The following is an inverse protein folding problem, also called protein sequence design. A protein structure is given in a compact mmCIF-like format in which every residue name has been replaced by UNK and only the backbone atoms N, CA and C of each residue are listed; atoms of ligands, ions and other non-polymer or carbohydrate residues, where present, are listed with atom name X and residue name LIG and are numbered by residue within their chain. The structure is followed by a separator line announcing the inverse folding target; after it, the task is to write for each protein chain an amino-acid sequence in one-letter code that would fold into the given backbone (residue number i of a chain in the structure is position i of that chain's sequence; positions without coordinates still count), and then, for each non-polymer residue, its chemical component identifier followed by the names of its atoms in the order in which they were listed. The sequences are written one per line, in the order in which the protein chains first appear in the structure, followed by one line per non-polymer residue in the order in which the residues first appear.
data_IF_134723902365
#
_entry.id   IF_134723902365
#
_cell.length_a   1.000
_cell.length_b   1.000
_cell.length_c   1.000
_cell.angle_alpha   90.00
_cell.angle_beta   90.00
_cell.angle_gamma   90.00
#
_symmetry.space_group_name_H-M   'P 1'
#
loop_
_entity.id
_entity.type
_entity.pdbx_description
1 polymer ?
#
# COMPACT_ATOMS: atom_id res chain seq x y z
N UNK A 1 -40.82 2.62 3.93
CA UNK A 1 -39.95 2.83 2.90
C UNK A 1 -40.29 2.62 1.44
N UNK A 2 -39.84 3.29 0.88
CA UNK A 2 -40.09 2.52 -0.59
C UNK A 2 -39.09 1.54 -0.71
N UNK A 3 -39.99 0.28 -1.94
CA UNK A 3 -39.39 -0.37 -2.48
C UNK A 3 -37.97 -0.22 -3.13
N UNK A 4 -37.80 1.05 -4.08
CA UNK A 4 -37.19 1.36 -4.63
C UNK A 4 -35.88 1.97 -3.96
N UNK A 5 -36.32 2.52 -3.11
CA UNK A 5 -35.00 2.78 -1.54
C UNK A 5 -34.47 1.91 -1.45
N UNK A 6 -35.11 0.47 -0.69
CA UNK A 6 -34.58 -0.72 -0.72
C UNK A 6 -33.39 -1.73 -1.52
N UNK A 7 -34.49 -1.81 -2.88
CA UNK A 7 -33.49 -2.13 -3.91
C UNK A 7 -32.42 -1.17 -4.44
N UNK A 8 -32.20 0.18 -4.40
CA UNK A 8 -31.07 1.06 -4.48
C UNK A 8 -29.78 0.71 -3.14
N UNK A 9 -30.00 0.37 -1.95
CA UNK A 9 -29.81 0.14 -0.88
C UNK A 9 -28.68 -1.02 -0.95
N UNK A 10 -29.79 -1.82 -1.49
CA UNK A 10 -28.77 -3.13 -1.80
C UNK A 10 -28.57 -3.17 -3.57
N UNK A 11 -28.18 -2.60 -4.02
CA UNK A 11 -27.43 -2.19 -5.15
C UNK A 11 -26.61 -1.44 -4.77
N UNK A 12 -26.16 -0.72 -4.08
CA UNK A 12 -24.99 -0.23 -3.47
C UNK A 12 -24.39 -0.50 -2.69
N UNK A 13 -25.05 -1.22 -1.62
CA UNK A 13 -23.91 -2.26 -0.69
C UNK A 13 -23.43 -3.40 -1.78
N UNK A 14 -24.12 -3.77 -3.10
CA UNK A 14 -23.24 -4.78 -3.58
C UNK A 14 -22.07 -4.36 -4.42
N UNK A 15 -22.56 -3.32 -5.00
CA UNK A 15 -21.03 -2.21 -6.00
C UNK A 15 -20.05 -2.16 -5.24
N UNK A 16 -20.46 -1.68 -3.54
CA UNK A 16 -19.14 -1.53 -2.87
C UNK A 16 -18.05 -2.31 -2.57
N UNK A 17 -18.84 -3.62 -2.35
CA UNK A 17 -18.25 -4.91 -1.89
C UNK A 17 -17.50 -5.36 -3.26
N UNK A 18 -17.80 -5.56 -4.15
CA UNK A 18 -17.65 -5.34 -5.46
C UNK A 18 -16.38 -4.86 -5.77
N UNK A 19 -16.01 -3.10 -5.47
CA UNK A 19 -15.21 -2.60 -5.72
C UNK A 19 -14.06 -2.70 -4.72
N UNK A 20 -14.55 -2.98 -3.47
CA UNK A 20 -13.56 -3.64 -2.69
C UNK A 20 -13.00 -4.99 -2.74
N UNK A 21 -13.74 -5.53 -3.76
CA UNK A 21 -12.44 -7.09 -4.09
C UNK A 21 -11.95 -7.00 -4.86
N UNK A 22 -12.28 -5.95 -6.06
CA UNK A 22 -11.66 -5.61 -7.33
C UNK A 22 -10.14 -4.76 -7.05
N UNK A 23 -10.11 -3.80 -6.13
CA UNK A 23 -9.27 -3.02 -5.69
C UNK A 23 -8.02 -3.94 -4.95
N UNK A 24 -8.86 -5.36 -4.07
CA UNK A 24 -7.77 -6.24 -3.11
C UNK A 24 -7.04 -6.84 -4.79
N UNK A 25 -7.94 -7.29 -5.25
CA UNK A 25 -6.86 -7.92 -6.47
C UNK A 25 -6.55 -7.27 -7.32
N UNK A 26 -6.41 -6.01 -7.36
CA UNK A 26 -5.32 -5.16 -8.36
C UNK A 26 -4.07 -4.86 -7.65
N UNK A 27 -4.43 -4.59 -6.21
CA UNK A 27 -3.28 -4.62 -5.18
C UNK A 27 -2.08 -5.82 -5.15
N UNK A 28 -3.16 -7.18 -4.81
CA UNK A 28 -2.58 -8.34 -5.08
C UNK A 28 -1.52 -8.14 -6.26
N UNK A 29 -1.96 -8.20 -7.79
CA UNK A 29 -1.17 -8.43 -9.01
C UNK A 29 -0.32 -7.31 -8.76
N UNK A 30 -0.74 -6.29 -8.74
CA UNK A 30 0.74 -5.48 -8.85
C UNK A 30 1.83 -5.48 -7.94
N UNK A 31 1.59 -6.47 -6.15
CA UNK A 31 2.80 -6.99 -5.38
C UNK A 31 3.16 -8.09 -6.19
N UNK A 32 2.51 -8.88 -6.56
CA UNK A 32 3.22 -10.66 -7.46
C UNK A 32 4.05 -10.14 -8.60
N UNK A 33 3.33 -8.50 -9.76
CA UNK A 33 4.09 -8.50 -10.84
C UNK A 33 5.47 -8.10 -10.33
N UNK A 34 5.39 -7.59 -9.18
CA UNK A 34 7.11 -6.64 -8.71
C UNK A 34 8.28 -7.79 -7.91
N UNK A 35 8.41 -8.66 -9.25
CA UNK A 35 9.46 -9.67 -8.42
C UNK A 35 11.12 -8.75 -8.75
N UNK A 36 11.33 -7.85 -8.97
CA UNK A 36 12.29 -7.10 -8.65
C UNK A 36 12.28 -5.94 -7.66
N UNK A 37 11.51 -5.90 -6.68
CA UNK A 37 11.50 -4.87 -5.42
C UNK A 37 11.93 -4.98 -4.20
N UNK A 38 12.56 -4.64 -3.56
CA UNK A 38 13.31 -4.40 -2.25
C UNK A 38 12.34 -3.78 -1.25
N UNK A 39 12.05 -4.31 -0.10
CA UNK A 39 11.03 -3.85 0.73
C UNK A 39 12.43 -3.39 1.92
N UNK A 40 12.24 -2.60 2.15
CA UNK A 40 12.87 -1.38 3.61
C UNK A 40 11.53 -1.30 4.19
N UNK A 41 11.90 -2.36 5.42
CA UNK A 41 11.41 -2.51 6.77
C UNK A 41 11.91 -1.11 7.82
N UNK A 42 10.90 -1.18 8.84
CA UNK A 42 11.58 0.16 9.63
C UNK A 42 12.13 1.35 9.39
N UNK A 43 11.61 2.17 8.93
CA UNK A 43 11.84 2.68 8.04
C UNK A 43 11.25 4.33 8.63
N UNK A 44 11.42 5.23 9.68
CA UNK A 44 10.51 6.30 10.09
C UNK A 44 9.68 7.09 9.23
N UNK A 45 8.81 7.44 9.36
CA UNK A 45 7.43 8.28 9.22
C UNK A 45 7.84 9.28 9.34
N UNK A 46 7.32 10.51 8.39
CA UNK A 46 7.58 11.96 8.67
C UNK A 46 6.16 12.36 8.19
N UNK A 47 5.92 13.18 9.11
CA UNK A 47 4.46 14.06 8.35
C UNK A 47 4.65 14.71 7.50
N UNK A 48 3.66 14.75 6.62
CA UNK A 48 3.56 15.08 5.30
C UNK A 48 4.49 14.84 4.52
N UNK A 49 4.87 13.53 4.54
CA UNK A 49 6.07 12.62 3.22
C UNK A 49 5.71 13.08 2.02
N UNK A 50 7.42 13.52 1.16
CA UNK A 50 6.56 13.59 -0.05
C UNK A 50 7.81 12.54 -0.84
N UNK A 51 7.40 12.25 -1.91
CA UNK A 51 8.03 11.46 -3.11
C UNK A 51 9.58 11.76 -2.53
N UNK A 52 10.14 12.72 -2.83
CA UNK A 52 11.84 13.23 -2.38
C UNK A 52 12.11 12.86 -1.48
N UNK A 53 11.37 13.05 0.09
CA UNK A 53 11.57 12.62 1.12
C UNK A 53 12.04 11.12 1.06
N UNK A 54 11.26 10.47 0.19
CA UNK A 54 11.48 8.62 0.46
C UNK A 54 13.08 8.58 -0.62
N UNK A 55 13.04 9.28 -2.01
CA UNK A 55 13.70 9.15 -2.69
C UNK A 55 15.64 10.11 -1.37
N UNK A 56 15.53 10.84 -0.62
CA UNK A 56 16.26 11.06 0.18
C UNK A 56 17.04 9.74 1.06
N UNK A 57 15.86 9.62 1.44
CA UNK A 57 15.87 8.42 2.45
C UNK A 57 16.52 7.24 1.64
N UNK A 58 16.14 6.71 0.63
CA UNK A 58 16.84 5.36 -0.22
C UNK A 58 17.92 5.47 -0.80
N UNK A 59 18.36 6.68 -1.42
CA UNK A 59 19.64 7.15 -1.58
C UNK A 59 20.85 7.37 -0.15
N UNK A 60 20.32 7.74 0.27
CA UNK A 60 20.99 7.92 1.94
C UNK A 60 21.18 6.03 2.19
N UNK A 61 20.53 5.22 2.07
CA UNK A 61 20.70 4.18 2.57
C UNK A 61 21.73 3.34 1.48
N UNK A 62 21.70 3.84 0.31
CA UNK A 62 22.54 3.09 -0.54
C UNK A 62 24.05 3.15 -0.34
N UNK A 63 23.90 4.91 0.31
CA UNK A 63 25.33 5.00 0.34
C UNK A 63 26.07 4.74 1.63
N UNK A 64 25.12 4.24 2.77
CA UNK A 64 25.08 3.39 3.54
C UNK A 64 26.28 2.71 3.58
N UNK A 65 25.58 1.75 2.38
CA UNK A 65 25.77 0.34 2.03
C UNK A 65 26.76 0.32 0.94
N UNK A 66 27.55 1.01 0.98
CA UNK A 66 28.33 1.88 -0.71
C UNK A 66 27.85 1.68 -1.92
N UNK A 67 26.84 2.00 -1.86
CA UNK A 67 26.01 1.91 -3.54
C UNK A 67 25.29 3.02 -3.89
N UNK A 68 25.62 3.08 -4.75
CA UNK A 68 25.42 4.58 -5.16
C UNK A 68 24.21 5.08 -5.73
N UNK A 69 22.87 4.48 -5.14
CA UNK A 69 21.71 4.99 -5.98
C UNK A 69 21.62 6.17 -6.19
N UNK A 70 20.82 6.63 -7.51
CA UNK A 70 20.28 7.83 -7.85
C UNK A 70 18.84 8.02 -8.34
N UNK A 71 18.40 9.02 -8.28
CA UNK A 71 16.82 8.68 -9.25
C UNK A 71 16.66 8.25 -10.20
N UNK A 72 17.11 8.10 -11.06
CA UNK A 72 17.46 7.46 -12.35
C UNK A 72 16.97 6.16 -12.12
N UNK A 73 17.77 5.52 -11.22
CA UNK A 73 17.68 4.43 -10.74
C UNK A 73 16.81 3.49 -10.55
N UNK A 74 15.75 4.63 -9.63
CA UNK A 74 14.47 4.55 -9.21
C UNK A 74 13.54 4.54 -9.60
N UNK A 75 12.49 3.12 -10.70
CA UNK A 75 11.10 3.44 -11.44
C UNK A 75 10.53 3.53 -10.18
N UNK A 76 10.08 3.73 -8.92
CA UNK A 76 8.66 3.63 -8.22
C UNK A 76 9.25 3.31 -6.58
N UNK A 77 8.63 4.46 -6.34
CA UNK A 77 8.89 4.30 -4.68
C UNK A 77 7.70 4.58 -3.88
N UNK A 78 7.47 3.60 -2.90
CA UNK A 78 5.92 4.04 -2.07
C UNK A 78 6.14 3.54 -0.74
N UNK A 79 5.55 3.70 0.35
CA UNK A 79 4.99 3.21 1.50
C UNK A 79 4.10 2.22 1.16
N UNK A 80 4.13 1.20 2.06
CA UNK A 80 3.42 -0.11 1.95
C UNK A 80 3.09 -0.54 3.32
N UNK A 81 1.35 -0.43 3.31
CA UNK A 81 0.96 -1.03 4.61
C UNK A 81 1.66 -1.88 5.69
N UNK A 82 2.10 -1.38 6.57
CA UNK A 82 3.05 -2.29 7.65
C UNK A 82 1.40 -3.42 7.91
N UNK A 83 2.44 -4.76 8.13
CA UNK A 83 1.91 -5.48 8.71
C UNK A 83 0.91 -5.58 9.68
N UNK A 84 -0.66 -5.46 9.72
CA UNK A 84 -1.89 -5.35 10.55
C UNK A 84 -1.26 -6.38 11.99
N UNK A 85 -0.41 -6.01 12.93
CA UNK A 85 -0.68 -6.90 14.23
C UNK A 85 -1.68 -8.02 14.42
N UNK A 86 -1.36 -8.76 14.27
CA UNK A 86 -2.59 -10.13 14.37
C UNK A 86 -3.46 -9.44 15.16
N UNK A 87 -4.61 -9.80 14.11
CA UNK A 87 -6.00 -9.06 15.25
C UNK A 87 -6.02 -10.19 16.65
N UNK A 88 -6.25 -9.30 17.98
CA UNK A 88 -5.94 -10.02 19.07
C UNK A 88 -6.99 -10.59 19.27
N UNK A 89 -6.79 -11.64 19.30
CA UNK A 89 -8.50 -12.74 19.40
C UNK A 89 -8.44 -12.93 20.66
N UNK A 90 -9.28 -11.96 20.99
CA UNK A 90 -10.41 -12.36 22.45
C UNK A 90 -11.47 -13.29 22.01
N UNK A 91 -10.34 -14.37 22.46
CA UNK A 91 -11.22 -15.96 22.36
C UNK A 91 -11.10 -16.21 23.85
N UNK A 92 -12.50 -16.51 24.63
CA UNK A 92 -12.36 -16.96 25.99
C UNK A 92 -12.32 -16.13 27.36
#
# INVERSE_FOLDING_TARGET
MSKKVLDLEKGNSYLTEKVKALENTTKDQQFCSRNSTIEIRNVPIKDNETLDDLVSVVTGIGKIIGENITRADLRDLRRVPGKQGGAKTNSG
#
